data_IF_541554242823
#
_entry.id   IF_541554242823
#
_cell.length_a   1.000
_cell.length_b   1.000
_cell.length_c   1.000
_cell.angle_alpha   90.00
_cell.angle_beta   90.00
_cell.angle_gamma   90.00
#
_symmetry.space_group_name_H-M   'P 1'
#
loop_
_entity.id
_entity.type
_entity.pdbx_description
1 polymer ?
#
# COMPACT_ATOMS: atom_id res chain seq x y z
N UNK A 1 -34.05 -19.21 7.35
CA UNK A 1 -33.71 -18.13 5.90
C UNK A 1 -33.69 -17.12 6.20
N UNK A 2 -32.88 -16.61 7.63
CA UNK A 2 -32.95 -14.81 8.42
C UNK A 2 -31.50 -14.92 9.28
N UNK A 3 -30.10 -15.33 8.73
CA UNK A 3 -28.94 -15.26 9.01
C UNK A 3 -28.11 -15.03 8.34
N UNK A 4 -28.43 -14.61 6.98
CA UNK A 4 -27.62 -14.11 5.77
C UNK A 4 -28.03 -12.59 6.02
N UNK A 5 -28.23 -11.86 5.88
CA UNK A 5 -28.38 -10.33 5.93
C UNK A 5 -27.88 -9.62 6.97
N UNK A 6 -27.56 -10.13 7.96
CA UNK A 6 -27.41 -9.60 9.33
C UNK A 6 -25.57 -9.17 8.83
N UNK A 7 -24.74 -10.05 8.08
CA UNK A 7 -23.36 -10.24 8.22
C UNK A 7 -22.96 -9.30 7.21
N UNK A 8 -23.98 -8.53 5.88
CA UNK A 8 -23.55 -7.61 5.19
C UNK A 8 -23.73 -6.08 5.90
N UNK A 9 -24.54 -6.26 6.56
CA UNK A 9 -24.59 -4.61 7.26
C UNK A 9 -24.03 -4.69 8.05
N UNK A 10 -22.85 -5.51 8.87
CA UNK A 10 -21.63 -5.27 9.81
C UNK A 10 -20.22 -4.82 8.80
N UNK A 11 -20.36 -5.49 7.35
CA UNK A 11 -19.01 -5.09 6.56
C UNK A 11 -19.23 -4.09 5.97
N UNK A 12 -20.77 -4.02 5.37
CA UNK A 12 -20.77 -2.43 5.32
C UNK A 12 -21.14 -1.04 6.56
N UNK A 13 -20.80 -1.48 7.62
CA UNK A 13 -20.74 -0.88 8.48
C UNK A 13 -19.25 -0.43 9.27
N UNK A 14 -18.73 -1.19 8.66
CA UNK A 14 -17.06 -1.17 8.73
C UNK A 14 -16.52 -0.57 7.27
N UNK A 15 -16.96 -0.40 6.51
CA UNK A 15 -16.64 0.13 5.42
C UNK A 15 -16.99 1.79 5.46
N UNK A 16 -18.45 2.14 6.16
CA UNK A 16 -18.73 3.49 6.37
C UNK A 16 -17.62 4.01 7.63
N UNK A 17 -17.74 3.28 8.15
CA UNK A 17 -16.50 4.12 9.03
C UNK A 17 -15.16 4.14 8.46
N UNK A 18 -14.91 4.27 7.39
CA UNK A 18 -13.72 4.77 6.86
C UNK A 18 -13.99 5.77 5.63
N UNK A 19 -15.22 6.28 5.93
CA UNK A 19 -15.51 7.70 4.91
C UNK A 19 -17.14 8.09 5.90
N UNK A 20 -16.69 7.91 7.34
CA UNK A 20 -16.66 8.85 8.36
C UNK A 20 -16.00 9.94 8.37
N UNK A 21 -15.66 10.74 7.08
CA UNK A 21 -14.35 11.82 7.00
C UNK A 21 -14.40 12.40 8.73
N UNK A 22 -13.24 13.10 9.33
CA UNK A 22 -12.89 13.96 10.18
C UNK A 22 -13.92 14.59 10.21
N UNK A 23 -14.70 14.59 11.62
CA UNK A 23 -15.25 15.73 12.11
C UNK A 23 -14.59 17.49 12.39
N UNK A 24 -15.29 18.15 11.85
CA UNK A 24 -14.87 19.68 12.32
C UNK A 24 -14.75 19.76 13.17
N UNK A 25 -13.88 20.22 13.90
CA UNK A 25 -12.88 20.68 15.07
C UNK A 25 -14.18 21.39 16.12
N UNK A 26 -14.95 21.01 16.88
CA UNK A 26 -15.55 21.55 17.79
C UNK A 26 -15.36 22.10 19.14
N UNK A 27 -13.76 22.03 19.16
CA UNK A 27 -13.43 22.53 20.47
C UNK A 27 -13.11 24.18 20.64
N UNK A 28 -12.62 24.53 21.82
CA UNK A 28 -12.92 26.05 22.27
C UNK A 28 -10.83 26.87 22.17
N UNK A 29 -10.52 26.23 22.05
CA UNK A 29 -8.43 26.26 21.90
C UNK A 29 -8.39 27.54 20.76
N UNK A 30 -9.15 27.15 20.30
CA UNK A 30 -8.97 28.19 19.11
C UNK A 30 -10.53 29.43 18.47
N UNK A 31 -10.01 30.66 18.08
CA UNK A 31 -11.12 31.40 17.62
C UNK A 31 -11.46 31.23 16.45
N UNK A 32 -12.63 31.15 16.21
CA UNK A 32 -13.04 31.24 14.43
C UNK A 32 -12.70 32.72 13.62
N UNK A 33 -11.61 32.21 12.35
CA UNK A 33 -11.29 33.66 12.29
C UNK A 33 -12.27 34.76 11.77
N UNK A 34 -13.35 34.40 11.46
CA UNK A 34 -14.92 35.41 10.57
C UNK A 34 -15.33 36.01 12.36
N UNK A 35 -14.72 35.56 13.57
CA UNK A 35 -14.97 35.58 14.87
C UNK A 35 -13.85 37.19 15.33
N UNK A 36 -12.87 37.33 14.72
CA UNK A 36 -11.74 38.16 15.71
C UNK A 36 -11.16 39.08 14.23
N UNK A 37 -12.05 39.43 13.21
CA UNK A 37 -11.19 40.22 11.89
C UNK A 37 -9.78 40.01 11.80
N UNK A 38 -9.57 38.73 11.09
CA UNK A 38 -8.62 37.98 11.09
C UNK A 38 -7.94 38.37 9.06
N UNK A 39 -6.78 38.29 9.47
CA UNK A 39 -5.81 37.69 7.70
C UNK A 39 -5.35 36.50 7.60
N UNK A 40 -5.88 35.61 6.53
CA UNK A 40 -4.63 34.81 6.62
C UNK A 40 -3.89 34.72 5.41
N UNK A 41 -2.62 34.70 5.85
CA UNK A 41 -1.20 34.96 5.05
C UNK A 41 -0.44 33.48 4.37
N UNK A 42 -0.52 33.85 2.58
CA UNK A 42 0.20 32.76 2.09
C UNK A 42 0.96 31.73 2.21
N UNK A 43 2.06 32.23 3.55
CA UNK A 43 3.03 31.59 3.86
C UNK A 43 2.98 30.78 5.57
N UNK A 44 1.75 31.40 6.06
CA UNK A 44 1.24 30.95 7.67
C UNK A 44 -0.50 30.64 8.00
N UNK A 45 -0.48 30.13 9.05
CA UNK A 45 -1.67 29.76 9.89
C UNK A 45 -2.68 30.92 9.37
N UNK A 46 -3.82 30.99 9.76
CA UNK A 46 -4.57 32.50 9.70
C UNK A 46 -4.78 33.27 10.98
N UNK A 47 -4.52 34.01 11.39
CA UNK A 47 -4.11 35.05 12.55
C UNK A 47 -4.83 36.02 12.73
N UNK A 48 -5.70 36.29 14.01
CA UNK A 48 -6.73 37.27 14.40
C UNK A 48 -5.70 38.60 14.48
N UNK A 49 -6.19 39.67 14.63
CA UNK A 49 -5.75 40.94 15.29
C UNK A 49 -5.08 41.30 16.10
N UNK A 50 -5.15 40.34 17.34
CA UNK A 50 -4.51 40.31 19.02
C UNK A 50 -3.56 39.03 18.53
N UNK A 51 -3.13 38.96 17.27
CA UNK A 51 -1.69 37.94 16.79
C UNK A 51 -2.26 36.71 17.45
N UNK A 52 -3.53 35.91 17.48
CA UNK A 52 -3.46 34.88 17.91
C UNK A 52 -3.89 34.16 17.23
N UNK A 53 -4.10 32.62 16.64
CA UNK A 53 -4.09 31.54 15.63
C UNK A 53 -5.35 31.44 16.11
N UNK A 54 -6.23 31.30 14.39
CA UNK A 54 -7.36 31.06 14.12
C UNK A 54 -7.67 29.97 13.62
N UNK A 55 -8.86 29.47 13.23
CA UNK A 55 -9.81 28.63 12.63
C UNK A 55 -10.45 29.06 10.95
N UNK A 56 -10.10 29.06 10.15
CA UNK A 56 -10.88 29.41 9.32
C UNK A 56 -12.35 28.96 8.57
N UNK A 57 -13.08 30.16 8.34
CA UNK A 57 -14.30 29.11 7.33
C UNK A 57 -13.95 29.09 6.09
N UNK A 58 -13.20 29.63 5.17
CA UNK A 58 -12.76 29.18 4.00
C UNK A 58 -11.32 29.43 4.02
N UNK A 59 -10.73 28.26 2.80
CA UNK A 59 -9.05 28.08 2.50
C UNK A 59 -9.00 28.56 1.45
N UNK A 60 -8.35 29.58 0.44
CA UNK A 60 -8.34 30.10 -0.24
C UNK A 60 -6.20 29.72 -0.78
N UNK A 61 -5.61 28.97 0.40
CA UNK A 61 -4.39 29.02 0.53
C UNK A 61 -4.23 27.49 0.26
N UNK A 62 -2.74 26.79 0.03
CA UNK A 62 -2.30 25.62 -0.06
C UNK A 62 -3.24 24.95 1.06
N UNK A 63 -4.30 24.16 0.79
CA UNK A 63 -4.92 23.14 1.77
C UNK A 63 -4.23 22.45 3.28
N UNK A 64 -2.78 22.94 3.50
CA UNK A 64 -1.35 22.08 4.35
C UNK A 64 -1.05 24.02 4.85
N UNK A 65 -1.80 24.67 4.78
CA UNK A 65 -1.14 26.21 5.63
C UNK A 65 -2.57 26.60 6.24
N UNK A 66 -3.95 26.10 5.69
CA UNK A 66 -4.74 26.55 6.34
C UNK A 66 -5.65 26.35 7.42
N UNK A 67 -4.76 25.25 8.77
CA UNK A 67 -4.85 25.14 9.87
C UNK A 67 -3.95 25.13 10.92
N UNK A 68 -4.27 25.17 12.20
CA UNK A 68 -2.94 24.86 13.04
C UNK A 68 -2.38 23.48 12.57
N UNK A 69 -1.43 23.59 12.90
CA UNK A 69 -0.66 21.97 12.38
C UNK A 69 -0.76 21.05 12.87
N UNK A 70 -1.51 21.20 13.98
CA UNK A 70 -2.40 20.08 14.43
C UNK A 70 -4.07 19.32 14.01
N UNK A 71 -4.38 20.40 13.00
CA UNK A 71 -5.61 19.95 12.31
C UNK A 71 -5.25 19.26 10.40
N UNK A 72 -5.95 19.78 10.13
CA UNK A 72 -5.98 19.66 8.21
C UNK A 72 -7.35 20.24 7.42
N UNK A 73 -7.35 20.88 6.76
CA UNK A 73 -8.36 21.27 6.24
C UNK A 73 -9.18 20.49 5.54
N UNK A 74 -10.36 20.25 5.90
CA UNK A 74 -11.19 19.22 4.94
C UNK A 74 -12.07 20.42 4.27
N UNK A 75 -11.35 20.36 2.27
CA UNK A 75 -12.62 21.28 1.43
C UNK A 75 -13.75 20.44 0.92
N UNK A 76 -13.93 19.28 1.55
CA UNK A 76 -15.75 18.62 1.49
C UNK A 76 -16.75 19.41 2.99
N UNK A 77 -16.07 19.83 3.90
CA UNK A 77 -16.75 19.98 4.62
C UNK A 77 -16.70 21.70 5.47
N UNK A 78 -15.40 22.11 4.52
CA UNK A 78 -14.67 23.76 4.80
C UNK A 78 -14.56 23.82 6.53
N UNK A 79 -13.97 23.51 6.54
CA UNK A 79 -13.12 23.16 8.02
C UNK A 79 -11.98 22.37 8.35
N UNK A 80 -11.21 22.92 9.80
CA UNK A 80 -10.21 22.13 10.44
C UNK A 80 -10.96 20.98 10.99
N UNK A 81 -10.24 20.04 10.68
CA UNK A 81 -10.49 18.42 11.25
C UNK A 81 -9.43 18.18 12.11
N UNK A 82 -9.83 17.16 12.84
CA UNK A 82 -8.71 16.44 14.09
C UNK A 82 -8.38 15.28 13.41
N UNK A 83 -8.97 14.72 12.39
CA UNK A 83 -8.00 13.55 11.60
C UNK A 83 -7.20 14.16 10.14
N UNK A 84 -5.85 13.22 10.46
CA UNK A 84 -5.06 13.81 9.74
C UNK A 84 -4.91 13.49 8.19
N UNK A 85 -5.18 14.55 7.36
CA UNK A 85 -5.04 14.66 5.54
C UNK A 85 -3.65 14.62 5.89
N UNK A 86 -3.27 13.25 5.86
CA UNK A 86 -1.33 13.16 5.48
C UNK A 86 -1.41 12.90 3.87
N UNK A 87 -0.44 13.77 3.44
CA UNK A 87 0.43 13.71 1.89
C UNK A 87 -0.36 13.20 1.49
N UNK A 88 -0.90 11.30 1.70
CA UNK A 88 -1.23 10.94 0.77
C UNK A 88 -2.59 9.99 1.29
N UNK A 89 -3.08 9.22 0.53
CA UNK A 89 -4.67 8.22 1.60
C UNK A 89 -3.26 7.39 1.81
N UNK A 90 -3.68 7.31 3.05
CA UNK A 90 -2.98 5.62 3.53
C UNK A 90 -3.58 4.64 3.20
N UNK A 91 -2.90 3.44 3.23
CA UNK A 91 -3.63 2.08 2.79
C UNK A 91 -4.30 1.68 4.77
N UNK A 92 -5.17 0.64 4.46
CA UNK A 92 -5.83 -0.28 5.62
C UNK A 92 -4.74 -0.52 7.11
N UNK A 93 -3.94 -0.41 6.31
CA UNK A 93 -2.25 -1.20 7.05
C UNK A 93 -1.81 -0.58 7.76
N UNK A 94 -1.78 0.96 7.06
CA UNK A 94 -1.20 2.56 7.54
C UNK A 94 -2.10 3.04 8.35
N UNK A 95 -1.03 3.73 9.44
CA UNK A 95 -1.66 4.89 10.13
C UNK A 95 -0.77 6.07 9.84
N UNK A 96 -1.46 7.89 9.59
CA UNK A 96 -0.58 8.77 9.16
C UNK A 96 0.10 9.40 10.64
N UNK A 97 1.21 9.69 10.02
CA UNK A 97 2.10 9.91 11.15
C UNK A 97 2.69 11.57 11.09
N UNK A 98 2.76 12.56 11.73
CA UNK A 98 3.80 13.60 11.79
C UNK A 98 5.08 13.20 12.08
N UNK A 99 5.69 13.30 10.83
CA UNK A 99 7.45 13.24 11.29
C UNK A 99 7.78 14.60 10.04
N UNK A 100 8.98 14.63 11.00
CA UNK A 100 9.95 15.72 10.27
C UNK A 100 8.63 16.76 9.20
N UNK A 101 8.32 17.32 10.35
CA UNK A 101 7.27 18.48 9.34
C UNK A 101 6.13 17.62 8.45
N UNK A 102 6.10 16.86 8.23
CA UNK A 102 5.14 16.14 7.49
C UNK A 102 4.50 14.76 7.44
N UNK A 103 3.12 14.89 7.00
CA UNK A 103 2.06 14.13 7.64
C UNK A 103 2.24 12.62 6.55
N UNK A 104 3.10 11.68 6.80
CA UNK A 104 3.40 10.48 6.17
C UNK A 104 2.79 9.28 6.68
N UNK A 105 2.40 8.14 5.85
CA UNK A 105 2.08 7.14 6.20
C UNK A 105 2.85 6.06 6.51
N UNK A 106 2.80 5.72 7.78
CA UNK A 106 3.32 4.47 8.25
C UNK A 106 2.32 3.30 8.81
N UNK A 107 3.41 2.20 8.31
CA UNK A 107 2.87 0.85 9.01
C UNK A 107 2.30 0.68 10.40
N UNK A 108 0.40 0.58 10.41
CA UNK A 108 0.26 0.20 12.07
C UNK A 108 0.09 -1.10 12.50
N UNK A 109 1.47 -1.09 13.36
CA UNK A 109 2.02 -2.51 14.00
C UNK A 109 0.72 -2.92 15.03
N UNK A 110 0.52 -1.59 15.80
CA UNK A 110 -0.38 -3.24 16.36
C UNK A 110 -1.44 -3.52 15.43
N UNK A 111 -2.32 -3.67 14.50
CA UNK A 111 -2.51 -4.20 13.83
C UNK A 111 -2.39 -6.00 13.65
N UNK A 112 -0.63 -5.77 13.41
CA UNK A 112 -0.36 -7.12 13.37
C UNK A 112 0.29 -7.98 14.58
N UNK A 113 -0.33 -7.18 16.03
CA UNK A 113 -0.13 -7.66 17.39
C UNK A 113 -0.29 -9.34 17.30
N UNK A 114 0.71 -10.38 17.32
CA UNK A 114 0.75 -11.51 18.25
C UNK A 114 1.12 -12.27 16.54
N UNK A 115 1.32 -11.68 15.29
CA UNK A 115 1.66 -11.79 13.85
C UNK A 115 3.21 -12.72 14.68
N UNK A 116 3.05 -13.66 13.48
CA UNK A 116 4.21 -14.59 13.38
C UNK A 116 4.77 -14.67 11.70
N UNK A 117 5.80 -15.20 11.33
CA UNK A 117 6.33 -16.08 10.36
C UNK A 117 5.22 -16.05 9.45
N UNK A 118 4.81 -17.13 10.31
CA UNK A 118 3.75 -18.08 9.17
C UNK A 118 2.72 -17.64 8.58
N UNK A 119 2.16 -16.26 8.84
CA UNK A 119 1.12 -15.17 8.96
C UNK A 119 1.35 -14.85 7.39
N UNK A 120 2.80 -14.54 7.29
CA UNK A 120 3.65 -13.84 5.89
C UNK A 120 3.13 -14.88 4.97
N UNK A 121 1.68 -14.41 4.06
CA UNK A 121 1.47 -15.23 2.65
C UNK A 121 1.36 -14.38 1.79
N UNK A 122 2.55 -14.68 0.99
CA UNK A 122 2.82 -13.93 -0.45
C UNK A 122 2.11 -14.81 -2.00
N UNK A 123 1.42 -13.17 -2.35
CA UNK A 123 0.51 -13.39 -3.48
C UNK A 123 1.85 -13.63 -4.81
N UNK A 124 1.49 -14.97 -5.54
CA UNK A 124 2.53 -15.04 -6.54
C UNK A 124 1.37 -15.13 -7.97
N UNK A 125 2.18 -14.66 -8.86
CA UNK A 125 1.14 -14.55 -10.11
C UNK A 125 2.16 -14.85 -11.38
N UNK A 126 1.66 -16.33 -11.36
CA UNK A 126 2.79 -16.36 -12.91
C UNK A 126 1.89 -16.57 -14.45
N UNK A 127 2.22 -14.88 -14.91
CA UNK A 127 2.39 -15.00 -16.32
C UNK A 127 3.56 -15.72 -17.47
N UNK A 128 3.20 -15.88 -18.39
CA UNK A 128 3.91 -16.44 -19.89
C UNK A 128 5.77 -16.50 -19.65
N UNK A 129 6.33 -15.08 -19.41
CA UNK A 129 7.16 -14.50 -19.44
C UNK A 129 8.06 -14.28 -17.76
N UNK A 130 7.09 -13.63 -17.21
CA UNK A 130 7.18 -12.89 -15.49
C UNK A 130 6.14 -13.86 -14.76
N UNK A 131 6.86 -13.33 -13.89
CA UNK A 131 6.80 -13.93 -11.92
C UNK A 131 6.51 -12.78 -11.41
N UNK A 132 5.70 -12.35 -10.80
CA UNK A 132 4.99 -11.32 -9.87
C UNK A 132 5.10 -12.25 -8.59
N UNK A 133 5.81 -11.86 -7.58
CA UNK A 133 5.27 -12.09 -5.77
C UNK A 133 5.25 -10.53 -5.10
N UNK A 134 4.22 -10.91 -4.22
CA UNK A 134 3.80 -9.79 -3.80
C UNK A 134 3.54 -9.78 -2.25
N UNK A 135 4.86 -9.11 -1.32
CA UNK A 135 4.27 -9.32 -0.07
C UNK A 135 3.68 -8.35 0.91
N UNK A 136 2.75 -8.70 2.15
CA UNK A 136 2.37 -7.08 3.04
C UNK A 136 3.35 -6.44 3.51
N UNK A 137 3.83 -5.37 3.27
CA UNK A 137 5.25 -4.31 3.66
C UNK A 137 4.35 -4.27 5.09
N UNK A 138 3.81 -3.77 5.54
CA UNK A 138 3.68 -3.13 6.99
C UNK A 138 3.31 -4.73 7.79
N UNK A 139 3.30 -5.61 7.40
CA UNK A 139 3.68 -7.28 8.01
C UNK A 139 5.22 -7.57 8.04
N UNK A 140 5.89 -6.88 7.13
CA UNK A 140 6.89 -7.98 7.35
C UNK A 140 7.69 -6.64 7.93
N UNK A 141 7.92 -5.38 8.26
CA UNK A 141 7.75 -4.37 8.95
C UNK A 141 7.72 -4.53 10.58
N UNK A 142 6.11 -4.91 10.55
CA UNK A 142 6.00 -5.08 12.24
C UNK A 142 6.48 -6.70 12.59
N UNK A 143 7.06 -7.52 12.12
CA UNK A 143 7.69 -8.63 12.62
C UNK A 143 9.10 -8.73 12.45
N UNK A 144 9.51 -7.27 11.96
CA UNK A 144 11.03 -6.48 12.54
C UNK A 144 11.80 -7.03 11.74
N UNK A 145 11.77 -7.82 10.44
CA UNK A 145 12.32 -7.16 9.28
C UNK A 145 12.29 -5.48 8.14
N UNK A 146 13.44 -5.38 7.84
CA UNK A 146 13.82 -4.48 6.53
C UNK A 146 12.87 -4.84 5.34
N UNK A 147 12.14 -4.16 4.41
CA UNK A 147 11.34 -4.29 3.53
C UNK A 147 12.22 -4.11 2.26
N UNK A 148 13.40 -3.18 2.62
CA UNK A 148 14.09 -2.62 1.61
C UNK A 148 15.41 -3.43 1.47
N UNK A 149 15.78 -4.41 2.52
CA UNK A 149 17.13 -5.05 2.25
C UNK A 149 16.70 -6.28 1.93
N UNK A 150 16.00 -6.55 0.47
CA UNK A 150 15.35 -7.50 0.00
C UNK A 150 16.40 -8.27 -1.10
N UNK A 151 16.50 -9.25 -0.93
CA UNK A 151 17.53 -9.87 -2.34
C UNK A 151 16.84 -11.23 -2.77
N UNK A 152 17.15 -11.72 -3.86
CA UNK A 152 16.68 -12.95 -4.46
C UNK A 152 17.88 -14.09 -4.37
N UNK A 153 17.38 -15.08 -5.32
CA UNK A 153 18.63 -15.98 -5.04
C UNK A 153 19.78 -15.82 -5.52
N UNK A 154 19.89 -14.70 -6.69
CA UNK A 154 21.17 -13.56 -7.20
C UNK A 154 20.75 -12.30 -6.79
N UNK A 155 21.26 -11.89 -6.04
CA UNK A 155 21.33 -10.35 -5.69
C UNK A 155 21.86 -8.94 -6.66
N UNK A 156 22.21 -9.68 -8.18
CA UNK A 156 22.45 -8.50 -9.09
C UNK A 156 21.22 -7.69 -9.24
N UNK A 157 21.15 -6.06 -8.71
CA UNK A 157 19.97 -5.29 -8.58
C UNK A 157 19.43 -4.92 -10.47
N UNK A 158 19.89 -5.32 -11.48
CA UNK A 158 19.64 -5.41 -12.30
C UNK A 158 18.64 -6.28 -13.13
N UNK A 159 18.45 -7.48 -12.12
CA UNK A 159 17.28 -8.40 -12.81
C UNK A 159 16.02 -8.35 -12.19
N UNK A 160 15.54 -7.67 -11.46
CA UNK A 160 14.46 -7.50 -10.25
C UNK A 160 13.75 -5.76 -10.64
N UNK A 161 12.35 -5.88 -10.89
CA UNK A 161 11.67 -4.98 -10.72
C UNK A 161 11.19 -4.69 -8.89
N UNK A 162 11.34 -3.66 -8.61
CA UNK A 162 10.44 -3.89 -7.09
C UNK A 162 9.81 -2.57 -7.40
N UNK A 163 8.52 -2.53 -7.15
CA UNK A 163 7.59 -1.16 -6.87
C UNK A 163 6.81 -1.61 -5.82
N UNK A 164 6.19 -0.84 -4.83
CA UNK A 164 4.83 -1.26 -4.01
C UNK A 164 3.83 -0.28 -4.97
N UNK A 165 2.61 -1.29 -4.75
CA UNK A 165 0.78 -0.63 -4.46
C UNK A 165 0.13 -1.30 -3.44
N UNK A 166 -1.15 -0.50 -3.87
CA UNK A 166 -1.81 -0.85 -2.87
C UNK A 166 -2.95 -2.35 -3.78
N UNK A 167 -2.97 -3.33 -2.67
CA UNK A 167 -3.90 -4.17 -3.18
C UNK A 167 -4.94 -4.53 -2.53
N UNK A 168 -6.11 -4.41 -2.60
CA UNK A 168 -7.08 -5.23 -0.94
C UNK A 168 -6.83 -4.34 -0.11
N UNK A 169 -6.89 -2.97 -0.50
CA UNK A 169 -6.55 -1.63 0.87
C UNK A 169 -5.00 -2.09 1.59
N UNK A 170 -4.15 -2.73 1.29
CA UNK A 170 -3.42 -2.95 2.05
C UNK A 170 -2.06 -2.97 0.88
N UNK A 171 -0.52 -2.42 1.86
CA UNK A 171 0.63 -2.15 1.34
C UNK A 171 1.01 -3.33 1.02
N UNK A 172 1.56 -3.71 -0.33
CA UNK A 172 2.18 -4.60 -0.86
C UNK A 172 3.54 -4.28 -1.62
N UNK A 173 4.74 -4.68 -0.99
CA UNK A 173 5.78 -4.98 -2.02
C UNK A 173 5.90 -5.77 -2.97
N UNK A 174 6.01 -5.23 -4.49
CA UNK A 174 6.16 -6.38 -5.24
C UNK A 174 7.36 -6.83 -6.02
N UNK A 175 8.09 -8.27 -5.95
CA UNK A 175 8.91 -7.95 -7.12
C UNK A 175 8.60 -9.00 -8.37
N UNK A 176 8.96 -8.21 -9.54
CA UNK A 176 9.01 -9.34 -10.69
C UNK A 176 10.78 -9.63 -11.33
N UNK A 177 10.31 -10.62 -11.58
CA UNK A 177 11.61 -11.06 -12.30
C UNK A 177 11.03 -12.21 -13.75
N UNK A 178 11.97 -12.23 -14.23
CA UNK A 178 11.88 -12.84 -16.23
C UNK A 178 11.56 -14.73 -15.57
N UNK A 179 10.30 -15.00 -16.22
CA UNK A 179 10.51 -16.58 -15.90
C UNK A 179 11.57 -17.57 -16.56
N UNK A 180 12.80 -17.17 -16.28
CA UNK A 180 14.29 -17.94 -16.98
C UNK A 180 15.15 -18.47 -16.46
N UNK A 181 15.84 -19.81 -16.93
CA UNK A 181 16.63 -20.18 -15.95
C UNK A 181 17.84 -19.05 -15.67
N UNK A 182 18.44 -19.08 -14.73
CA UNK A 182 19.54 -18.21 -14.29
C UNK A 182 19.14 -16.75 -13.56
N UNK A 183 17.83 -16.16 -14.04
CA UNK A 183 17.63 -14.78 -14.18
C UNK A 183 17.30 -14.76 -12.74
N UNK A 184 17.32 -13.46 -12.01
CA UNK A 184 17.96 -13.57 -10.83
C UNK A 184 18.38 -14.64 -10.04
N UNK A 185 18.92 -15.95 -10.86
CA UNK A 185 19.04 -16.90 -9.85
C UNK A 185 17.60 -17.97 -9.66
N UNK A 186 17.30 -17.82 -10.85
CA UNK A 186 16.10 -18.86 -10.84
C UNK A 186 16.40 -20.37 -11.40
N UNK A 187 15.67 -21.27 -10.39
CA UNK A 187 16.25 -22.75 -11.08
C UNK A 187 15.18 -22.82 -11.66
N UNK A 188 15.13 -23.73 -12.87
CA UNK A 188 14.21 -24.11 -13.61
C UNK A 188 14.47 -26.09 -13.50
N UNK A 189 13.40 -26.53 -13.24
CA UNK A 189 13.36 -27.70 -12.96
C UNK A 189 12.06 -27.69 -14.21
N UNK A 190 11.53 -29.39 -14.38
CA UNK A 190 10.72 -29.90 -15.31
C UNK A 190 10.44 -31.54 -14.80
N UNK A 191 9.05 -31.83 -14.78
CA UNK A 191 8.53 -33.16 -14.53
C UNK A 191 7.99 -34.07 -16.19
N UNK A 192 7.87 -34.53 -16.43
CA UNK A 192 7.09 -35.19 -17.45
C UNK A 192 5.61 -34.56 -18.08
N UNK A 193 5.20 -33.57 -17.76
CA UNK A 193 4.26 -32.20 -17.89
C UNK A 193 4.35 -30.54 -17.91
N UNK A 194 5.17 -30.78 -16.84
CA UNK A 194 5.26 -29.01 -16.15
C UNK A 194 6.93 -28.68 -16.54
N UNK A 195 6.87 -27.62 -15.88
CA UNK A 195 8.45 -26.68 -15.83
C UNK A 195 8.31 -26.03 -15.20
N UNK A 196 8.83 -25.66 -13.63
CA UNK A 196 8.47 -25.37 -12.94
C UNK A 196 9.76 -24.18 -12.53
N UNK A 197 9.60 -23.02 -12.16
CA UNK A 197 10.84 -22.15 -12.05
C UNK A 197 10.43 -21.57 -10.63
N UNK A 198 12.00 -21.42 -10.27
CA UNK A 198 11.42 -21.75 -8.59
C UNK A 198 12.99 -20.47 -8.18
N UNK A 199 12.90 -19.22 -7.33
CA UNK A 199 13.51 -18.55 -6.80
C UNK A 199 13.33 -18.13 -4.98
N UNK A 200 13.32 -17.51 -4.53
CA UNK A 200 13.40 -17.30 -2.92
C UNK A 200 13.34 -15.79 -2.47
N UNK A 201 12.84 -15.32 -1.82
CA UNK A 201 12.68 -13.47 -1.60
C UNK A 201 13.10 -13.64 -0.42
N UNK A 202 14.33 -13.56 0.37
CA UNK A 202 15.33 -12.77 1.21
C UNK A 202 14.60 -11.81 1.93
N UNK A 203 14.74 -11.44 2.99
CA UNK A 203 14.84 -10.06 3.77
C UNK A 203 15.49 -10.35 4.99
N UNK A 204 16.60 -8.89 4.82
CA UNK A 204 17.14 -8.97 6.66
C UNK A 204 16.56 -8.46 7.61
N UNK A 205 16.74 -8.57 8.78
CA UNK A 205 16.56 -7.97 9.79
C UNK A 205 16.73 -6.30 10.07
N UNK A 206 15.85 -5.42 10.34
CA UNK A 206 15.88 -4.18 11.00
C UNK A 206 16.83 -4.16 11.60
N UNK A 207 17.93 -3.18 11.20
CA UNK A 207 19.40 -2.84 11.95
C UNK A 207 18.65 -2.75 13.30
N UNK A 208 19.49 -3.14 14.36
CA UNK A 208 19.02 -3.05 15.75
C UNK A 208 20.48 -3.54 16.42
N UNK A 209 20.60 -2.73 18.16
CA UNK A 209 22.18 -2.84 18.79
C UNK A 209 22.35 -4.21 19.02
N UNK A 210 21.34 -5.50 19.00
CA UNK A 210 21.29 -7.15 19.27
C UNK A 210 20.78 -7.46 17.79
N UNK A 211 21.84 -8.24 17.12
CA UNK A 211 20.79 -9.38 15.88
C UNK A 211 19.82 -10.27 16.81
N UNK A 212 18.88 -10.21 17.05
CA UNK A 212 18.26 -11.39 17.86
C UNK A 212 16.91 -12.04 17.16
N UNK A 213 17.92 -11.54 15.51
CA UNK A 213 15.97 -12.66 14.67
C UNK A 213 17.25 -13.30 13.37
N UNK A 214 16.91 -14.10 13.11
CA UNK A 214 16.96 -15.03 11.82
C UNK A 214 16.55 -13.88 10.70
N UNK A 215 17.30 -13.76 9.27
CA UNK A 215 16.29 -13.42 8.18
C UNK A 215 15.31 -14.05 7.51
N UNK A 216 14.54 -13.63 6.89
CA UNK A 216 13.41 -14.76 6.99
C UNK A 216 13.36 -14.54 5.46
N UNK A 217 12.70 -15.59 4.79
CA UNK A 217 12.65 -15.88 3.47
C UNK A 217 11.25 -16.81 2.76
N UNK A 218 10.69 -16.27 2.13
CA UNK A 218 9.26 -16.86 1.28
C UNK A 218 10.24 -17.54 -0.21
N UNK A 219 9.25 -18.61 -0.60
CA UNK A 219 9.79 -19.74 -1.53
C UNK A 219 8.48 -18.92 -2.83
N UNK A 220 9.39 -18.71 -3.94
CA UNK A 220 8.09 -18.34 -5.28
C UNK A 220 8.63 -19.74 -6.07
N UNK A 221 7.21 -20.03 -6.77
CA UNK A 221 7.42 -21.38 -7.94
C UNK A 221 6.22 -21.07 -8.77
N UNK A 222 6.81 -21.06 -9.58
CA UNK A 222 5.69 -21.03 -11.11
C UNK A 222 6.08 -22.58 -11.94
N UNK A 223 4.72 -22.95 -12.04
CA UNK A 223 4.19 -24.16 -13.06
C UNK A 223 3.78 -23.80 -14.58
N UNK A 224 4.33 -24.39 -15.19
CA UNK A 224 4.08 -23.93 -16.32
C UNK A 224 3.48 -25.21 -17.48
N UNK A 225 2.33 -25.36 -17.96
CA UNK A 225 2.38 -26.78 -18.90
C UNK A 225 3.77 -27.06 -19.99
N UNK A 226 3.75 -28.05 -20.36
CA UNK A 226 4.87 -28.25 -21.36
C UNK A 226 3.80 -28.33 -22.72
N UNK A 227 2.75 -28.54 -22.65
CA UNK A 227 2.01 -28.96 -23.76
C UNK A 227 0.75 -28.20 -23.72
N UNK A 228 0.48 -27.21 -24.89
CA UNK A 228 -0.89 -26.10 -24.80
C UNK A 228 -1.79 -26.50 -26.04
N UNK A 229 -2.78 -26.36 -25.86
CA UNK A 229 -3.90 -26.66 -26.75
C UNK A 229 -3.81 -24.97 -27.48
N UNK A 230 -3.91 -24.82 -28.27
CA UNK A 230 -4.00 -23.67 -29.64
C UNK A 230 -5.28 -23.88 -30.32
N UNK A 231 -6.22 -22.73 -30.33
CA UNK A 231 -6.61 -23.10 -31.69
C UNK A 231 -7.28 -21.57 -32.95
N UNK A 232 -6.67 -21.90 -33.95
CA UNK A 232 -6.86 -20.96 -34.74
C UNK A 232 -8.56 -19.87 -34.45
N UNK A 233 -8.48 -19.04 -34.21
CA UNK A 233 -9.41 -18.19 -33.98
C UNK A 233 -9.98 -17.59 -35.79
N UNK A 234 -9.60 -17.65 -36.82
CA UNK A 234 -9.66 -17.28 -37.57
C UNK A 234 -10.29 -19.29 -38.78
N UNK A 235 -11.37 -18.14 -39.73
CA UNK A 235 -11.92 -19.62 -39.89
C UNK A 235 -11.24 -19.43 -42.25
N UNK A 236 -10.51 -20.08 -42.50
CA UNK A 236 -10.01 -20.29 -43.90
C UNK A 236 -11.22 -20.33 -44.52
N UNK A 237 -11.76 -19.31 -45.67
CA UNK A 237 -11.92 -19.53 -46.37
C UNK A 237 -12.18 -20.31 -48.26
N UNK A 238 -11.71 -21.14 -48.70
CA UNK A 238 -11.03 -21.71 -49.84
C UNK A 238 -11.74 -21.39 -50.97
N UNK A 239 -11.02 -21.05 -51.96
CA UNK A 239 -11.77 -20.73 -53.24
C UNK A 239 -12.09 -22.00 -54.03
N UNK A 240 -12.95 -22.29 -54.61
CA UNK A 240 -12.69 -23.90 -55.44
C UNK A 240 -13.15 -22.66 -56.62
N UNK A 241 -11.89 -23.43 -57.99
CA UNK A 241 -12.15 -23.05 -59.41
C UNK A 241 -12.61 -24.56 -59.85
N UNK A 242 -13.76 -24.80 -60.52
CA UNK A 242 -13.54 -26.01 -61.60
C UNK A 242 -13.20 -25.48 -62.64
N UNK A 243 -12.30 -26.25 -63.09
CA UNK A 243 -11.96 -26.37 -64.16
C UNK A 243 -11.99 -27.24 -65.37
#
# INVERSE_FOLDING_TARGET
MLKMKLLCVFMLATFLKQSAGADCYTGNAYTKCDDCDSDCFTSNVCICSDNSTCLPSTCDLDPSNCCPVEFSWDSSKACCTVEKTCNRICAADEECIFQDDNKICECNKSMYTNKTKQDLKPVVICDSDIISASVSRCLVQSLGYDYNSFYLNNASSGCVYHYNNITNNQRLDTYQLDAKQGWCGNIVTNDSSKIYVTNTVHFNTTPSLLITKNPIAFNITCGYNKTLQTSLQFALKPLIRYV
#
